data_IF_339339562721
#
_entry.id   IF_339339562721
#
_cell.length_a   1.000
_cell.length_b   1.000
_cell.length_c   1.000
_cell.angle_alpha   90.00
_cell.angle_beta   90.00
_cell.angle_gamma   90.00
#
_symmetry.space_group_name_H-M   'P 1'
#
loop_
_entity.id
_entity.type
_entity.pdbx_description
1 polymer ?
#
# COMPACT_ATOMS: atom_id res chain seq x y z
N UNK A 1 -47.02 34.25 -7.42
CA UNK A 1 -46.29 33.19 -7.12
C UNK A 1 -46.84 31.99 -8.31
N UNK A 2 -46.69 32.20 -10.08
CA UNK A 2 -47.63 31.54 -10.32
C UNK A 2 -46.85 30.11 -11.03
N UNK A 3 -48.05 28.58 -10.89
CA UNK A 3 -47.17 27.77 -11.32
C UNK A 3 -46.26 27.15 -12.09
N UNK A 4 -45.75 27.68 -12.91
CA UNK A 4 -45.05 28.46 -14.08
C UNK A 4 -43.03 28.56 -13.37
N UNK A 5 -43.44 29.27 -12.86
CA UNK A 5 -41.96 28.79 -11.73
C UNK A 5 -41.56 27.68 -11.42
N UNK A 6 -42.19 27.38 -10.88
CA UNK A 6 -41.92 25.96 -10.33
C UNK A 6 -41.36 24.92 -10.67
N UNK A 7 -41.66 24.81 -11.99
CA UNK A 7 -40.74 23.69 -13.14
C UNK A 7 -39.58 24.34 -13.65
N UNK A 8 -39.36 25.26 -13.44
CA UNK A 8 -38.03 26.10 -14.03
C UNK A 8 -36.40 25.62 -13.08
N UNK A 9 -37.00 25.04 -11.79
CA UNK A 9 -35.85 23.84 -11.40
C UNK A 9 -35.29 22.83 -11.07
N UNK A 10 -36.64 21.92 -11.93
CA UNK A 10 -36.37 20.93 -12.16
C UNK A 10 -35.58 20.32 -13.24
N UNK A 11 -35.22 21.24 -14.23
CA UNK A 11 -34.38 20.79 -15.60
C UNK A 11 -32.59 20.74 -15.14
N UNK A 12 -32.03 20.92 -13.95
CA UNK A 12 -31.01 20.66 -14.08
C UNK A 12 -30.54 18.99 -13.92
N UNK A 13 -30.49 18.70 -15.49
CA UNK A 13 -28.97 17.56 -15.88
C UNK A 13 -29.26 16.49 -15.33
N UNK A 14 -30.34 15.53 -14.99
CA UNK A 14 -30.50 14.11 -15.01
C UNK A 14 -29.71 13.89 -16.30
N UNK A 15 -28.14 13.71 -16.82
CA UNK A 15 -27.79 13.06 -17.67
C UNK A 15 -27.18 11.75 -16.94
N UNK A 16 -28.13 10.75 -16.60
CA UNK A 16 -27.44 9.51 -16.33
C UNK A 16 -26.79 9.09 -18.20
N UNK A 17 -25.55 9.65 -17.93
CA UNK A 17 -24.86 8.87 -18.81
C UNK A 17 -24.92 7.14 -18.40
N UNK A 18 -25.31 6.31 -19.47
CA UNK A 18 -25.44 5.14 -19.24
C UNK A 18 -24.20 4.36 -19.63
N UNK A 19 -22.97 4.93 -18.18
CA UNK A 19 -22.14 3.80 -18.03
C UNK A 19 -22.62 2.27 -18.17
N UNK A 20 -22.37 1.76 -19.60
CA UNK A 20 -22.54 0.23 -19.33
C UNK A 20 -21.33 0.03 -18.40
N UNK A 21 -22.29 -0.42 -17.20
CA UNK A 21 -22.27 -1.77 -16.26
C UNK A 21 -21.62 -2.60 -16.39
N UNK A 22 -20.75 -2.93 -16.92
CA UNK A 22 -19.96 -4.11 -17.09
C UNK A 22 -19.87 -4.58 -15.41
N UNK A 23 -20.76 -5.46 -15.30
CA UNK A 23 -20.62 -5.96 -14.16
C UNK A 23 -18.87 -6.68 -14.02
N UNK A 24 -18.70 -5.76 -12.83
CA UNK A 24 -16.91 -6.46 -12.53
C UNK A 24 -17.50 -7.34 -11.45
N UNK A 25 -17.11 -8.38 -11.49
CA UNK A 25 -16.92 -9.47 -10.93
C UNK A 25 -16.25 -9.07 -9.70
N UNK A 26 -16.34 -8.97 -8.58
CA UNK A 26 -16.02 -8.42 -6.94
C UNK A 26 -14.75 -9.22 -7.61
N UNK A 27 -13.70 -9.09 -7.79
CA UNK A 27 -12.43 -10.28 -7.83
C UNK A 27 -12.65 -10.03 -6.38
N UNK A 28 -12.32 -11.02 -5.25
CA UNK A 28 -12.38 -11.40 -4.16
C UNK A 28 -10.68 -11.58 -4.02
N UNK A 29 -9.91 -10.44 -3.54
CA UNK A 29 -8.35 -11.00 -3.05
C UNK A 29 -8.31 -12.42 -2.60
N UNK A 30 -6.89 -13.07 -3.46
CA UNK A 30 -7.09 -14.43 -3.56
C UNK A 30 -6.92 -14.71 -1.65
N UNK A 31 -7.85 -15.92 -1.36
CA UNK A 31 -7.88 -16.28 0.44
C UNK A 31 -6.82 -16.41 0.82
N UNK A 32 -5.36 -16.55 0.11
CA UNK A 32 -4.33 -16.69 0.92
C UNK A 32 -2.92 -15.54 0.86
N UNK A 33 -4.06 -14.21 0.26
CA UNK A 33 -2.83 -13.04 0.88
C UNK A 33 -2.84 -12.94 2.33
N UNK A 34 -1.41 -13.04 2.91
CA UNK A 34 -0.61 -13.52 3.89
C UNK A 34 -0.85 -12.32 4.78
N UNK A 35 -1.52 -12.46 6.20
CA UNK A 35 -1.82 -12.13 7.41
C UNK A 35 -0.55 -10.92 7.60
N UNK A 36 0.83 -11.41 7.51
CA UNK A 36 1.89 -10.94 8.20
C UNK A 36 2.44 -10.18 6.80
N UNK A 37 2.32 -8.74 6.84
CA UNK A 37 2.86 -7.78 5.78
C UNK A 37 4.19 -7.10 6.38
N UNK A 38 5.19 -6.77 5.96
CA UNK A 38 6.14 -6.38 6.34
C UNK A 38 6.74 -4.93 6.06
N UNK A 39 6.38 -4.40 6.27
CA UNK A 39 6.38 -2.47 6.31
C UNK A 39 7.56 -2.18 6.23
N UNK A 40 7.98 -1.97 4.39
CA UNK A 40 9.45 -1.58 4.05
C UNK A 40 10.51 -2.61 4.66
N UNK A 41 9.70 -3.61 4.79
CA UNK A 41 10.56 -5.08 5.52
C UNK A 41 10.75 -4.85 6.79
N UNK A 42 11.74 -5.38 7.39
CA UNK A 42 11.52 -5.98 8.79
C UNK A 42 12.71 -4.25 9.16
N UNK A 43 11.83 -3.30 9.08
CA UNK A 43 11.91 -1.48 9.32
C UNK A 43 12.83 -1.28 10.30
N UNK A 44 12.26 -1.96 11.42
CA UNK A 44 13.06 -1.79 12.72
C UNK A 44 14.27 -2.61 13.35
N UNK A 45 14.06 -3.64 12.11
CA UNK A 45 15.75 -4.48 12.65
C UNK A 45 17.04 -3.85 11.23
N UNK A 46 16.49 -3.83 10.13
CA UNK A 46 17.22 -3.09 9.18
C UNK A 46 17.13 -2.00 8.80
N UNK A 47 17.67 -1.12 7.33
CA UNK A 47 17.02 0.34 6.71
C UNK A 47 15.70 -0.26 6.15
N UNK A 48 15.16 0.91 6.16
CA UNK A 48 13.95 0.70 5.05
C UNK A 48 13.96 0.23 3.55
N UNK A 49 13.26 -0.34 2.98
CA UNK A 49 12.95 -0.54 1.42
C UNK A 49 14.40 -1.04 0.91
N UNK A 50 15.16 -2.05 1.77
CA UNK A 50 16.49 -2.38 0.78
C UNK A 50 16.19 -4.01 1.18
N UNK A 51 17.17 -4.36 0.85
CA UNK A 51 17.45 -6.01 0.44
C UNK A 51 17.84 -6.62 1.63
N UNK A 52 18.47 -6.60 2.90
CA UNK A 52 18.36 -6.81 4.01
C UNK A 52 17.26 -6.75 4.76
N UNK A 53 16.33 -5.79 4.82
CA UNK A 53 15.05 -5.46 5.60
C UNK A 53 14.18 -6.58 4.93
N UNK A 54 13.79 -6.65 3.81
CA UNK A 54 12.97 -7.73 3.06
C UNK A 54 13.57 -8.94 3.22
N UNK A 55 14.33 -9.35 3.07
CA UNK A 55 15.29 -10.82 3.03
C UNK A 55 14.92 -11.35 4.75
N UNK A 56 15.45 -10.02 5.90
CA UNK A 56 14.89 -10.63 7.21
C UNK A 56 13.39 -10.76 7.81
N UNK A 57 12.63 -9.65 6.67
CA UNK A 57 10.92 -10.12 6.44
C UNK A 57 11.02 -11.46 6.13
N UNK A 58 11.44 -12.00 5.34
CA UNK A 58 10.80 -13.81 4.54
C UNK A 58 11.43 -13.99 5.65
N UNK A 59 12.73 -14.11 6.19
CA UNK A 59 13.08 -15.13 7.62
C UNK A 59 12.28 -15.29 8.68
N UNK A 60 11.82 -13.93 8.86
CA UNK A 60 10.58 -13.76 10.06
C UNK A 60 9.30 -14.22 9.95
N UNK A 61 8.96 -14.94 8.58
CA UNK A 61 7.81 -15.10 8.23
C UNK A 61 6.83 -14.65 7.28
N UNK A 62 7.01 -13.44 6.92
CA UNK A 62 6.39 -12.31 6.64
C UNK A 62 6.36 -12.93 5.17
N UNK A 63 4.79 -13.19 4.43
CA UNK A 63 3.87 -13.47 3.41
C UNK A 63 4.06 -12.50 2.44
N UNK A 64 4.00 -11.41 3.24
CA UNK A 64 4.36 -10.33 2.35
C UNK A 64 5.26 -9.12 2.58
N UNK A 65 5.70 -8.67 1.53
CA UNK A 65 6.57 -7.23 1.80
C UNK A 65 5.63 -5.82 1.37
N UNK A 66 5.59 -5.00 1.79
CA UNK A 66 5.40 -3.54 1.54
C UNK A 66 6.27 -2.76 1.39
N UNK A 67 6.41 -1.76 0.22
CA UNK A 67 7.07 -0.90 -0.21
C UNK A 67 6.53 0.20 -0.95
N UNK A 68 7.52 1.17 -1.02
CA UNK A 68 7.02 2.33 -1.83
C UNK A 68 7.80 2.72 -3.29
N UNK A 69 7.61 3.28 -3.93
CA UNK A 69 8.32 3.53 -5.34
C UNK A 69 7.79 5.29 -5.71
N UNK A 70 9.27 4.94 -6.55
CA UNK A 70 9.37 6.46 -7.43
C UNK A 70 10.51 5.96 -8.17
N UNK A 71 10.05 7.13 -9.56
CA UNK A 71 11.13 7.04 -10.40
C UNK A 71 12.40 7.59 -10.63
N UNK A 72 13.58 7.44 -11.11
CA UNK A 72 14.35 7.91 -11.18
C UNK A 72 14.40 9.11 -12.63
N UNK A 73 15.52 9.88 -12.75
CA UNK A 73 16.11 10.90 -13.69
C UNK A 73 15.36 10.11 -15.06
N UNK A 74 16.02 8.89 -15.09
CA UNK A 74 16.61 7.97 -16.53
C UNK A 74 15.05 7.18 -16.22
N UNK A 75 14.14 7.13 -15.91
CA UNK A 75 12.57 6.35 -15.50
C UNK A 75 12.67 4.97 -15.10
N UNK A 76 13.75 4.69 -14.17
CA UNK A 76 13.37 3.53 -13.46
C UNK A 76 12.60 3.55 -12.51
N UNK A 77 12.12 2.55 -11.91
CA UNK A 77 11.42 2.44 -10.98
C UNK A 77 12.14 2.01 -9.59
N UNK A 78 12.48 2.75 -8.76
CA UNK A 78 13.21 2.69 -7.43
C UNK A 78 12.82 2.39 -6.43
N UNK A 79 13.32 1.88 -5.43
CA UNK A 79 12.30 1.39 -3.88
C UNK A 79 12.97 2.21 -2.73
N UNK A 80 11.50 3.71 -2.27
CA UNK A 80 12.46 4.67 -1.47
C UNK A 80 11.42 5.04 -1.23
N UNK A 81 10.72 5.36 0.22
CA UNK A 81 10.08 6.19 0.20
C UNK A 81 10.02 7.33 0.11
N UNK A 82 10.35 8.28 0.54
CA UNK A 82 10.45 9.77 0.88
C UNK A 82 10.89 10.38 -0.98
N UNK A 83 10.28 11.51 -1.05
CA UNK A 83 10.78 12.21 -2.74
C UNK A 83 12.19 12.52 -2.62
N UNK A 84 12.85 12.73 -1.81
CA UNK A 84 14.24 13.07 -1.62
C UNK A 84 15.04 11.33 -0.75
N UNK A 85 16.76 11.67 -1.12
CA UNK A 85 17.36 10.42 -0.57
C UNK A 85 18.00 10.96 0.98
N UNK A 86 17.85 12.16 1.26
CA UNK A 86 18.14 12.54 2.62
C UNK A 86 18.06 11.85 3.94
N UNK A 87 16.84 11.43 4.08
CA UNK A 87 16.46 10.92 5.65
C UNK A 87 17.13 9.25 5.69
N UNK A 88 17.65 8.98 4.51
CA UNK A 88 17.72 7.09 4.93
C UNK A 88 19.21 7.18 4.16
N UNK A 89 19.79 7.91 3.89
CA UNK A 89 20.99 8.37 2.70
C UNK A 89 22.23 8.77 2.79
N UNK A 90 23.42 8.61 2.88
CA UNK A 90 24.44 9.26 3.04
C UNK A 90 24.33 11.20 2.09
N UNK A 91 23.44 10.58 0.93
CA UNK A 91 23.10 11.85 0.13
C UNK A 91 22.43 12.70 0.37
N UNK A 92 22.03 13.59 -0.70
CA UNK A 92 20.95 14.34 -0.18
C UNK A 92 20.61 14.91 -1.94
N UNK A 93 18.98 15.32 -1.89
CA UNK A 93 18.39 15.64 -3.29
C UNK A 93 16.90 14.77 -3.14
N UNK A 94 16.88 15.24 -4.58
CA UNK A 94 15.48 14.92 -5.39
C UNK A 94 15.84 13.38 -5.66
N UNK A 95 15.06 12.44 -5.73
CA UNK A 95 14.93 10.94 -6.44
C UNK A 95 14.45 11.08 -7.97
N UNK A 96 13.61 11.77 -8.21
CA UNK A 96 13.23 12.27 -9.55
C UNK A 96 14.56 12.99 -10.53
N UNK A 97 15.29 13.73 -9.77
CA UNK A 97 16.66 14.86 -10.04
C UNK A 97 18.02 13.41 -10.50
N UNK A 98 17.91 12.41 -10.23
CA UNK A 98 18.91 11.50 -9.94
C UNK A 98 18.93 10.31 -10.97
N UNK A 99 19.81 9.79 -11.24
CA UNK A 99 20.01 8.12 -12.54
C UNK A 99 19.91 7.65 -11.37
N UNK A 100 19.34 5.78 -12.44
CA UNK A 100 19.81 4.95 -11.37
C UNK A 100 21.31 4.64 -10.69
N UNK A 101 22.36 5.02 -11.62
CA UNK A 101 23.24 5.15 -11.57
C UNK A 101 23.98 5.62 -10.78
N UNK A 102 23.55 7.46 -10.07
CA UNK A 102 23.90 8.03 -8.88
C UNK A 102 23.19 7.75 -7.73
N UNK A 103 21.94 6.84 -7.89
CA UNK A 103 20.98 6.45 -6.37
C UNK A 103 21.35 5.27 -5.78
N UNK A 104 22.12 4.04 -7.00
CA UNK A 104 23.01 3.10 -6.57
C UNK A 104 24.28 3.79 -5.85
N UNK A 105 24.80 4.53 -5.62
CA UNK A 105 26.10 5.14 -5.52
C UNK A 105 26.06 5.52 -4.50
N UNK A 106 24.86 5.91 -3.34
CA UNK A 106 24.56 6.08 -2.18
C UNK A 106 24.08 4.75 -1.22
N UNK A 107 24.80 4.79 0.31
CA UNK A 107 24.50 4.47 1.41
C UNK A 107 23.31 4.25 2.10
N UNK A 108 22.11 3.44 1.58
CA UNK A 108 21.06 3.29 2.04
C UNK A 108 21.04 2.38 3.88
N UNK A 109 22.01 2.38 3.40
CA UNK A 109 22.17 1.98 5.35
C UNK A 109 22.74 3.35 5.78
N UNK A 110 22.92 4.02 5.90
CA UNK A 110 23.94 5.33 6.44
C UNK A 110 23.42 5.60 7.61
N UNK A 111 21.97 6.38 7.44
CA UNK A 111 21.35 7.09 8.88
C UNK A 111 20.30 5.88 10.05
N UNK A 112 20.48 4.50 9.17
CA UNK A 112 19.43 3.55 9.96
C UNK A 112 20.20 3.17 11.48
N UNK A 113 19.51 3.41 12.44
CA UNK A 113 20.00 3.45 13.88
C UNK A 113 18.80 2.54 14.86
N UNK A 114 19.07 1.50 15.15
CA UNK A 114 17.92 0.35 15.92
C UNK A 114 17.82 1.54 17.56
N UNK A 115 18.82 2.36 18.16
CA UNK A 115 19.06 1.97 19.44
C UNK A 115 19.07 3.94 19.31
N UNK A 116 18.22 4.67 18.37
CA UNK A 116 18.84 6.02 18.75
C UNK A 116 19.26 7.51 18.35
N UNK A 117 20.63 6.71 17.16
CA UNK A 117 21.59 7.27 16.73
C UNK A 117 22.89 6.84 17.82
N UNK A 118 22.71 5.89 18.72
CA UNK A 118 23.96 5.50 19.16
C UNK A 118 24.91 4.49 18.85
N UNK A 119 24.27 3.68 17.27
CA UNK A 119 24.73 2.76 16.94
C UNK A 119 24.49 2.71 14.81
N UNK A 120 25.02 2.72 14.24
CA UNK A 120 25.05 2.58 12.69
C UNK A 120 25.22 1.24 12.29
N UNK A 121 25.03 -0.24 12.31
CA UNK A 121 25.54 -1.44 11.83
C UNK A 121 25.35 -0.91 10.68
N UNK A 122 24.61 -0.53 9.80
CA UNK A 122 24.53 -0.94 8.46
C UNK A 122 24.90 0.17 7.29
N UNK A 123 25.99 1.20 8.56
CA UNK A 123 26.64 2.07 7.56
C UNK A 123 28.11 1.67 6.93
N UNK A 124 28.52 2.16 5.64
CA UNK A 124 29.64 1.07 4.74
C UNK A 124 29.25 -0.22 4.85
N UNK A 125 27.96 -0.97 4.76
CA UNK A 125 27.69 -1.86 4.03
C UNK A 125 27.47 -2.31 2.76
N UNK A 126 27.71 -1.42 1.88
CA UNK A 126 27.01 -1.62 0.57
C UNK A 126 25.64 -2.02 0.68
N UNK A 127 25.14 -0.96 1.27
CA UNK A 127 23.46 -1.06 1.23
C UNK A 127 23.00 -0.38 0.28
N UNK A 128 22.46 -1.00 -0.61
CA UNK A 128 22.09 -0.30 -2.19
C UNK A 128 20.54 0.67 -2.11
N UNK A 129 19.63 1.57 -3.02
CA UNK A 129 18.81 1.59 -3.28
C UNK A 129 18.08 0.46 -4.16
N UNK A 130 17.31 0.03 -4.15
CA UNK A 130 16.90 -1.38 -5.25
C UNK A 130 15.78 -0.94 -6.14
N UNK A 131 16.08 -1.12 -7.31
CA UNK A 131 14.82 -1.35 -8.29
C UNK A 131 13.70 -1.91 -7.93
N UNK A 132 12.51 -2.05 -8.37
CA UNK A 132 11.36 -2.62 -8.28
C UNK A 132 11.45 -4.02 -9.08
N UNK A 133 12.31 -4.19 -10.15
CA UNK A 133 12.43 -5.21 -10.87
C UNK A 133 13.46 -6.18 -9.88
N UNK A 134 14.79 -5.71 -9.19
CA UNK A 134 15.57 -6.58 -8.16
C UNK A 134 14.68 -7.13 -6.92
N UNK A 135 13.18 -6.63 -6.36
CA UNK A 135 13.31 -7.03 -5.70
C UNK A 135 12.09 -7.96 -5.97
N UNK A 136 11.29 -8.44 -7.40
CA UNK A 136 10.74 -9.17 -8.10
C UNK A 136 11.55 -10.70 -8.60
N UNK A 137 12.59 -10.24 -8.51
CA UNK A 137 13.68 -11.29 -8.92
C UNK A 137 14.09 -12.07 -7.93
N UNK A 138 14.61 -11.40 -6.72
CA UNK A 138 14.81 -11.89 -5.52
C UNK A 138 13.67 -12.97 -5.06
N UNK A 139 12.32 -11.81 -4.78
CA UNK A 139 11.31 -12.65 -3.89
C UNK A 139 10.04 -12.92 -4.73
N UNK A 140 10.83 -13.92 -5.44
CA UNK A 140 9.74 -14.62 -6.61
C UNK A 140 7.75 -15.32 -6.06
N UNK A 141 8.48 -15.57 -4.67
CA UNK A 141 7.15 -16.49 -4.26
C UNK A 141 6.48 -15.24 -2.84
N UNK A 142 6.74 -14.02 -3.11
CA UNK A 142 6.63 -13.09 -1.41
C UNK A 142 5.24 -12.58 -2.57
N UNK A 143 4.49 -11.93 -1.87
CA UNK A 143 3.43 -11.13 -2.40
C UNK A 143 4.04 -9.97 -2.15
N UNK A 144 4.08 -8.87 -3.09
CA UNK A 144 4.17 -7.35 -2.90
C UNK A 144 3.42 -6.42 -2.99
N UNK A 145 3.18 -5.83 -1.79
CA UNK A 145 2.81 -4.27 -1.49
C UNK A 145 2.96 -3.19 -2.08
N UNK A 146 2.71 -2.44 -2.94
CA UNK A 146 3.46 -1.42 -3.98
C UNK A 146 3.01 -0.25 -3.65
N UNK A 147 3.20 1.16 -2.87
CA UNK A 147 2.64 2.22 -2.86
C UNK A 147 3.07 3.00 -4.35
N UNK A 148 2.67 3.73 -5.22
CA UNK A 148 3.38 4.88 -6.08
C UNK A 148 2.74 5.80 -5.08
N UNK A 149 4.35 6.50 -4.69
CA UNK A 149 4.06 7.71 -4.06
C UNK A 149 4.14 9.21 -5.19
N UNK A 150 4.65 9.15 -6.13
CA UNK A 150 4.09 10.43 -7.06
C UNK A 150 3.38 10.38 -8.10
N UNK A 151 3.25 11.29 -8.62
CA UNK A 151 2.31 11.67 -9.74
C UNK A 151 2.56 11.91 -11.18
N UNK A 152 4.10 11.83 -10.97
CA UNK A 152 4.95 12.10 -12.22
C UNK A 152 4.22 11.12 -13.35
N UNK A 153 3.63 12.12 -14.69
CA UNK A 153 3.01 11.24 -16.44
C UNK A 153 4.37 9.72 -16.37
N UNK A 154 3.54 8.54 -16.41
CA UNK A 154 4.50 7.55 -17.04
C UNK A 154 4.72 6.59 -15.46
N UNK A 155 4.75 7.09 -14.58
CA UNK A 155 5.11 6.19 -13.59
C UNK A 155 4.42 5.22 -13.22
N UNK A 156 2.77 5.14 -13.61
CA UNK A 156 1.46 3.80 -13.24
C UNK A 156 2.39 3.03 -15.05
N UNK A 157 2.90 3.37 -16.08
CA UNK A 157 3.00 2.33 -16.97
C UNK A 157 4.14 1.77 -16.82
N UNK A 158 5.23 2.48 -16.02
CA UNK A 158 6.36 2.03 -15.98
C UNK A 158 6.03 0.79 -15.03
N UNK A 159 5.39 1.01 -13.53
CA UNK A 159 4.97 -0.04 -12.50
C UNK A 159 4.10 -1.16 -13.11
N UNK A 160 3.39 -1.29 -13.90
CA UNK A 160 2.82 -2.10 -15.11
C UNK A 160 3.85 -2.87 -15.62
N UNK A 161 4.10 -2.40 -16.56
CA UNK A 161 5.67 -2.94 -16.87
C UNK A 161 6.29 -3.69 -16.14
N UNK A 162 7.31 -3.33 -14.97
CA UNK A 162 7.93 -4.03 -13.96
C UNK A 162 7.13 -5.37 -13.67
N UNK A 163 5.48 -5.11 -12.90
CA UNK A 163 4.72 -6.37 -12.43
C UNK A 163 4.65 -7.30 -13.32
N UNK A 164 4.43 -6.58 -14.78
CA UNK A 164 3.77 -7.72 -16.19
C UNK A 164 5.43 -8.31 -16.52
N UNK A 165 6.68 -7.65 -16.32
CA UNK A 165 7.42 -8.58 -17.15
C UNK A 165 8.56 -9.17 -16.42
N UNK A 166 8.16 -9.06 -14.59
CA UNK A 166 7.98 -10.13 -13.57
C UNK A 166 7.32 -11.46 -13.38
N UNK A 167 6.37 -11.30 -14.33
CA UNK A 167 4.49 -12.59 -14.15
C UNK A 167 4.10 -12.15 -12.90
N UNK A 168 4.26 -10.97 -11.92
CA UNK A 168 3.72 -10.59 -10.82
C UNK A 168 2.50 -10.30 -10.96
N UNK A 169 1.30 -10.49 -11.44
CA UNK A 169 0.06 -9.67 -11.07
C UNK A 169 -0.54 -10.46 -10.48
N UNK A 170 -0.38 -11.72 -10.26
CA UNK A 170 -1.57 -12.23 -8.91
C UNK A 170 -1.19 -11.92 -7.87
N UNK A 171 0.49 -11.89 -7.22
CA UNK A 171 0.90 -11.34 -6.21
C UNK A 171 1.35 -10.28 -5.86
N UNK A 172 0.56 -9.48 -6.62
CA UNK A 172 0.90 -7.18 -6.58
C UNK A 172 -0.51 -7.01 -6.00
N UNK A 173 -0.49 -6.24 -5.00
CA UNK A 173 -1.32 -4.98 -4.80
C UNK A 173 -0.58 -3.96 -4.93
N UNK A 174 -1.45 -3.27 -6.04
CA UNK A 174 -0.73 -1.43 -6.12
C UNK A 174 -1.76 -0.58 -5.44
N UNK A 175 -1.03 -0.05 -4.32
CA UNK A 175 -1.72 1.48 -3.91
C UNK A 175 -1.12 2.75 -4.37
N UNK A 176 -1.99 3.95 -4.11
CA UNK A 176 -1.28 5.11 -3.90
C UNK A 176 -2.51 6.10 -2.65
N UNK A 177 -2.02 6.51 -2.22
CA UNK A 177 -3.00 8.00 -1.21
C UNK A 177 -3.48 8.81 -2.25
N UNK A 178 -2.86 9.09 -3.47
CA UNK A 178 -2.91 9.94 -4.83
C UNK A 178 -4.11 9.38 -5.30
N UNK A 179 -5.67 9.59 -5.63
CA UNK A 179 -6.54 9.41 -5.95
C UNK A 179 -6.08 9.23 -7.62
N UNK A 180 -5.63 10.29 -7.64
CA UNK A 180 -5.55 10.31 -9.59
C UNK A 180 -4.44 9.11 -10.00
N UNK A 181 -3.81 8.68 -9.54
CA UNK A 181 -1.97 7.77 -9.85
C UNK A 181 -3.42 6.72 -9.90
N UNK A 182 -3.91 6.03 -8.60
CA UNK A 182 -4.45 4.69 -8.64
C UNK A 182 -5.66 4.52 -9.62
N UNK A 183 -6.70 5.55 -9.82
CA UNK A 183 -7.57 5.83 -10.65
C UNK A 183 -6.98 5.19 -12.81
N UNK A 184 -5.72 6.02 -12.41
CA UNK A 184 -5.09 5.85 -13.79
C UNK A 184 -4.63 4.54 -13.73
N UNK A 185 -3.90 3.81 -12.96
CA UNK A 185 -3.42 2.34 -12.71
C UNK A 185 -4.52 1.60 -12.85
N UNK A 186 -5.59 1.89 -12.42
CA UNK A 186 -6.80 1.28 -12.61
C UNK A 186 -7.06 0.77 -13.76
N UNK A 187 -7.16 2.05 -14.57
CA UNK A 187 -7.69 1.96 -15.83
C UNK A 187 -6.73 1.20 -17.30
N UNK A 188 -5.14 1.41 -16.56
CA UNK A 188 -4.35 0.49 -17.71
C UNK A 188 -4.20 -0.98 -17.23
N UNK A 189 -4.50 -1.26 -15.99
CA UNK A 189 -4.15 -2.25 -15.30
C UNK A 189 -5.20 -3.34 -16.12
N UNK A 190 -6.71 -2.41 -15.30
CA UNK A 190 -8.33 -3.29 -16.22
C UNK A 190 -8.12 -4.12 -14.48
N UNK A 191 -8.56 -5.13 -14.66
CA UNK A 191 -8.99 -6.48 -13.64
C UNK A 191 -7.51 -7.48 -13.43
N UNK A 192 -6.57 -6.94 -13.46
CA UNK A 192 -5.56 -7.84 -13.86
C UNK A 192 -4.64 -7.94 -12.47
N UNK A 193 -4.57 -6.85 -12.26
CA UNK A 193 -3.75 -6.35 -10.73
C UNK A 193 -4.62 -5.68 -9.92
N UNK A 194 -4.85 -6.42 -8.73
CA UNK A 194 -5.83 -6.00 -7.37
C UNK A 194 -5.10 -4.62 -7.19
N UNK A 195 -6.06 -3.58 -6.79
CA UNK A 195 -5.62 -2.16 -6.28
C UNK A 195 -5.97 -1.89 -4.48
N UNK A 196 -5.43 -0.93 -3.84
CA UNK A 196 -6.21 -0.44 -2.24
C UNK A 196 -6.98 0.68 -3.01
N UNK A 197 -7.54 1.21 -1.76
CA UNK A 197 -8.40 2.13 -1.78
C UNK A 197 -7.41 3.69 -2.02
N UNK A 198 -7.52 4.95 -2.68
CA UNK A 198 -6.91 6.27 -2.09
C UNK A 198 -7.45 6.50 -1.19
N UNK A 199 -6.45 7.80 -0.31
CA UNK A 199 -7.41 8.55 0.80
C UNK A 199 -9.08 9.08 0.95
N UNK A 200 -9.08 9.52 -0.55
CA UNK A 200 -10.71 10.12 -0.89
C UNK A 200 -11.30 8.80 -0.44
N UNK A 201 -11.08 7.72 -1.65
CA UNK A 201 -12.40 6.29 -1.35
C UNK A 201 -12.52 6.03 -0.12
N UNK A 202 -11.11 6.44 0.93
CA UNK A 202 -11.14 5.63 2.44
C UNK A 202 -11.95 6.81 3.13
N UNK A 203 -11.58 7.99 3.32
CA UNK A 203 -12.92 8.74 3.40
C UNK A 203 -14.43 8.63 3.30
N UNK A 204 -14.62 8.67 2.03
CA UNK A 204 -16.11 8.02 1.51
C UNK A 204 -16.32 6.79 1.60
N UNK A 205 -15.67 6.10 1.85
CA UNK A 205 -15.97 4.35 2.26
C UNK A 205 -16.51 4.32 4.15
N UNK A 206 -15.52 5.47 4.82
CA UNK A 206 -15.61 5.34 5.96
C UNK A 206 -17.26 6.61 6.53
N UNK A 207 -17.35 7.62 6.22
CA UNK A 207 -18.68 7.94 5.98
C UNK A 207 -19.90 7.46 5.68
N UNK A 208 -19.97 6.88 4.58
CA UNK A 208 -21.00 5.91 4.44
C UNK A 208 -21.52 4.72 5.05
N UNK A 209 -20.09 4.02 5.47
CA UNK A 209 -20.32 2.83 6.75
C UNK A 209 -20.61 3.22 7.53
N UNK A 210 -20.12 4.38 8.09
CA UNK A 210 -21.15 5.06 9.61
C UNK A 210 -22.68 5.60 9.17
N UNK A 211 -22.70 5.87 7.99
CA UNK A 211 -24.47 6.24 7.76
C UNK A 211 -24.99 4.80 7.80
N UNK A 212 -24.49 3.59 7.44
CA UNK A 212 -25.08 2.25 7.01
C UNK A 212 -25.51 2.40 5.53
N UNK A 213 -24.85 3.36 4.85
CA UNK A 213 -24.84 3.45 3.39
C UNK A 213 -24.10 3.01 2.47
N UNK A 214 -23.40 1.43 2.89
CA UNK A 214 -22.43 1.39 2.30
C UNK A 214 -22.82 0.28 1.43
N UNK A 215 -24.20 -0.05 1.14
CA UNK A 215 -24.67 -1.16 0.43
C UNK A 215 -24.87 -0.31 -1.16
N UNK A 216 -24.99 1.15 -1.24
CA UNK A 216 -24.91 1.95 -2.35
C UNK A 216 -23.29 2.24 -3.12
N UNK A 217 -22.38 1.75 -2.38
CA UNK A 217 -21.05 1.72 -2.49
C UNK A 217 -20.61 0.21 -3.35
N UNK A 218 -19.87 0.93 -4.38
CA UNK A 218 -19.13 -0.15 -5.41
C UNK A 218 -18.03 -0.38 -5.58
N UNK A 219 -17.28 -0.64 -4.66
CA UNK A 219 -15.69 -0.08 -4.41
C UNK A 219 -15.05 -0.73 -5.51
N UNK A 220 -14.34 0.09 -6.30
CA UNK A 220 -13.33 0.13 -7.27
C UNK A 220 -11.87 -0.92 -7.12
N UNK A 221 -11.74 -1.09 -5.55
CA UNK A 221 -10.50 -1.29 -5.12
C UNK A 221 -10.65 -2.68 -3.78
N UNK A 222 -9.75 -3.76 -3.77
CA UNK A 222 -10.02 -5.15 -3.10
C UNK A 222 -9.53 -4.73 -1.78
N UNK A 223 -8.30 -3.79 -1.34
CA UNK A 223 -8.12 -3.74 -0.05
C UNK A 223 -8.46 -1.71 0.46
N UNK A 224 -8.74 -1.87 1.64
CA UNK A 224 -8.87 -0.49 2.55
C UNK A 224 -7.50 -0.60 3.32
N UNK A 225 -6.36 0.20 2.97
CA UNK A 225 -5.31 0.46 3.97
C UNK A 225 -5.10 1.60 4.63
N UNK A 226 -5.53 1.14 6.41
CA UNK A 226 -5.92 2.39 6.91
C UNK A 226 -5.11 2.45 8.37
N UNK A 227 -4.79 3.28 9.50
CA UNK A 227 -4.32 3.17 10.59
C UNK A 227 -5.44 3.11 11.69
N UNK A 228 -5.23 2.33 13.02
CA UNK A 228 -6.33 2.22 13.81
C UNK A 228 -6.95 3.50 13.51
N UNK A 229 -6.48 4.12 14.22
CA UNK A 229 -7.23 5.79 14.37
C UNK A 229 -6.87 6.97 13.50
N UNK A 230 -7.38 7.93 13.11
CA UNK A 230 -6.87 8.82 12.92
C UNK A 230 -7.59 10.36 13.29
N UNK A 231 -6.29 11.07 13.78
CA UNK A 231 -6.67 11.93 14.94
C UNK A 231 -7.57 11.79 15.71
N UNK A 232 -7.25 10.63 16.98
CA UNK A 232 -8.33 10.32 17.61
C UNK A 232 -9.48 9.76 17.46
N UNK A 233 -9.88 9.31 16.43
CA UNK A 233 -10.96 9.20 15.17
C UNK A 233 -10.70 7.91 15.06
N UNK A 234 -11.42 6.91 15.82
CA UNK A 234 -11.73 5.40 15.47
C UNK A 234 -11.36 4.79 14.40
N UNK A 235 -10.75 4.50 13.50
CA UNK A 235 -11.01 4.18 11.68
C UNK A 235 -11.28 2.28 12.15
N UNK A 236 -11.17 1.80 12.51
CA UNK A 236 -11.04 -0.13 12.78
C UNK A 236 -11.66 -0.48 13.70
N UNK A 237 -13.61 -0.44 13.28
CA UNK A 237 -13.93 -0.46 14.32
C UNK A 237 -15.03 -1.71 13.81
N UNK A 238 -15.77 -2.50 14.65
CA UNK A 238 -16.53 -3.97 14.10
C UNK A 238 -17.36 -3.39 13.18
N UNK A 239 -18.22 -2.00 13.35
CA UNK A 239 -19.13 -1.53 11.85
C UNK A 239 -18.11 -1.47 10.78
N UNK A 240 -16.96 -1.04 10.93
CA UNK A 240 -16.28 -0.73 9.63
C UNK A 240 -15.73 -1.68 9.01
N UNK A 241 -15.70 -3.06 9.70
CA UNK A 241 -14.74 -4.08 9.28
C UNK A 241 -15.98 -4.85 8.77
N UNK A 242 -17.36 -5.13 9.07
CA UNK A 242 -18.34 -5.66 8.74
C UNK A 242 -18.93 -4.64 7.31
N UNK A 243 -18.77 -3.76 7.63
CA UNK A 243 -19.32 -2.71 6.08
C UNK A 243 -18.16 -3.17 5.25
N UNK A 244 -16.98 -3.10 5.15
CA UNK A 244 -16.02 -3.21 4.12
C UNK A 244 -16.34 -4.73 3.64
N UNK A 245 -16.03 -5.66 4.54
CA UNK A 245 -16.37 -7.58 4.76
C UNK A 245 -17.92 -7.55 3.42
N UNK A 246 -18.81 -6.85 3.85
CA UNK A 246 -20.34 -6.99 3.01
C UNK A 246 -20.12 -6.43 1.53
N UNK A 247 -18.91 -5.78 1.65
CA UNK A 247 -18.44 -5.14 0.39
C UNK A 247 -17.74 -6.32 -0.79
N UNK A 248 -17.27 -7.24 -0.10
CA UNK A 248 -15.61 -8.05 -0.55
C UNK A 248 -14.56 -7.15 -0.66
N UNK A 249 -14.59 -6.35 0.34
CA UNK A 249 -12.97 -5.77 0.52
C UNK A 249 -12.27 -5.72 1.90
N UNK A 250 -11.27 -6.14 1.51
CA UNK A 250 -10.31 -6.05 2.88
C UNK A 250 -9.96 -4.97 3.32
N UNK A 251 -9.41 -5.13 4.75
CA UNK A 251 -9.31 -4.19 5.71
C UNK A 251 -7.78 -3.97 5.94
N UNK A 252 -6.35 -4.03 5.81
CA UNK A 252 -5.00 -3.80 6.16
C UNK A 252 -4.96 -2.96 6.74
N UNK A 253 -3.97 -3.14 8.29
CA UNK A 253 -4.08 -1.89 9.16
C UNK A 253 -2.64 -1.93 9.32
N UNK A 254 -2.16 -0.83 9.50
CA UNK A 254 -0.43 -0.17 9.17
C UNK A 254 -0.66 0.69 10.34
N UNK A 255 0.69 1.26 10.77
CA UNK A 255 1.68 0.60 11.11
C UNK A 255 1.77 -0.47 12.56
N UNK A 256 1.84 -1.54 12.66
CA UNK A 256 1.31 -1.69 14.16
C UNK A 256 2.38 -2.84 14.63
N UNK A 257 3.47 -2.07 15.43
CA UNK A 257 4.56 -2.61 16.46
C UNK A 257 4.45 -3.65 17.60
N UNK A 258 2.79 -3.32 17.96
CA UNK A 258 2.87 -3.78 19.49
C UNK A 258 1.61 -5.26 19.10
N UNK A 259 2.29 -6.59 19.75
CA UNK A 259 1.95 -7.55 20.03
C UNK A 259 0.20 -7.85 20.67
N UNK A 260 -0.02 -6.83 21.39
CA UNK A 260 -1.41 -6.88 22.16
C UNK A 260 -2.25 -6.28 21.15
N UNK A 261 -1.88 -5.01 20.68
CA UNK A 261 -2.15 -4.43 19.68
C UNK A 261 -2.71 -5.04 18.21
N UNK A 262 -1.82 -5.82 18.04
CA UNK A 262 -1.65 -7.10 16.56
C UNK A 262 -2.94 -8.09 17.26
N UNK A 263 -2.88 -8.67 18.04
CA UNK A 263 -3.68 -9.35 18.69
C UNK A 263 -5.05 -8.83 18.70
N UNK A 264 -5.41 -7.88 19.27
CA UNK A 264 -6.94 -6.95 18.91
C UNK A 264 -7.01 -6.61 17.82
N UNK A 265 -6.62 -6.14 17.16
CA UNK A 265 -6.93 -5.85 15.42
C UNK A 265 -7.48 -7.53 14.58
N UNK A 266 -6.80 -8.23 15.62
CA UNK A 266 -6.49 -9.51 14.62
C UNK A 266 -8.02 -10.36 15.41
N UNK A 267 -8.70 -10.15 16.39
CA UNK A 267 -9.68 -10.61 16.78
C UNK A 267 -10.89 -9.64 16.80
N UNK A 268 -10.88 -8.22 16.08
CA UNK A 268 -11.72 -7.33 15.79
C UNK A 268 -12.12 -7.86 14.27
N UNK A 269 -10.96 -8.59 13.54
CA UNK A 269 -11.49 -9.51 12.45
C UNK A 269 -10.93 -8.58 11.11
N UNK A 270 -9.34 -7.38 11.43
CA UNK A 270 -8.53 -7.11 10.23
C UNK A 270 -7.57 -8.09 9.71
N UNK A 271 -8.12 -8.19 7.94
CA UNK A 271 -7.69 -9.12 7.25
C UNK A 271 -6.04 -9.46 7.16
N UNK A 272 -5.44 -8.09 7.47
CA UNK A 272 -3.97 -8.01 7.28
C UNK A 272 -3.64 -6.78 8.66
N UNK A 273 -2.33 -7.37 8.77
CA UNK A 273 -1.34 -6.40 9.76
C UNK A 273 -0.36 -6.06 8.48
N UNK A 274 0.34 -4.61 8.53
CA UNK A 274 1.21 -4.05 8.47
C UNK A 274 1.73 -3.84 9.53
N UNK A 275 3.41 -3.86 9.44
CA UNK A 275 4.31 -3.94 10.66
C UNK A 275 6.04 -3.75 10.44
N UNK A 276 7.09 -3.00 11.38
CA UNK A 276 7.90 -3.00 11.07
C UNK A 276 8.70 -4.35 11.83
N UNK A 277 7.89 -5.33 12.50
CA UNK A 277 8.12 -6.30 13.18
C UNK A 277 7.50 -7.30 12.80
N UNK A 278 7.96 -8.36 11.44
CA UNK A 278 7.38 -9.01 11.26
C UNK A 278 7.37 -10.75 12.04
N UNK A 279 8.61 -10.46 12.78
CA UNK A 279 8.51 -11.58 13.43
C UNK A 279 8.08 -11.58 14.77
N UNK A 280 7.33 -10.48 15.09
CA UNK A 280 6.84 -10.76 16.82
C UNK A 280 5.35 -10.46 16.12
N UNK A 281 5.00 -10.09 14.85
CA UNK A 281 3.54 -10.67 14.29
C UNK A 281 3.30 -12.24 13.96
N UNK A 282 4.40 -13.01 13.29
CA UNK A 282 4.72 -14.44 13.28
C UNK A 282 4.34 -14.54 14.85
N UNK A 283 5.25 -14.59 16.07
CA UNK A 283 5.08 -15.08 17.16
C UNK A 283 3.36 -15.04 17.73
N UNK A 284 2.69 -14.38 16.83
CA UNK A 284 1.67 -13.65 17.58
C UNK A 284 0.34 -14.53 16.80
N UNK A 285 0.76 -14.92 15.51
CA UNK A 285 -0.02 -16.01 14.39
C UNK A 285 0.57 -17.65 14.84
N UNK A 286 1.28 -17.41 15.26
CA UNK A 286 1.84 -19.42 15.82
C UNK A 286 1.30 -19.21 17.39
N UNK A 287 0.92 -18.45 18.23
CA UNK A 287 0.09 -18.64 19.25
C UNK A 287 -0.75 -18.37 18.89
N UNK A 288 -2.19 -18.58 17.92
CA UNK A 288 -3.30 -18.12 18.01
C UNK A 288 -3.86 -19.54 16.98
N UNK A 289 -2.86 -20.39 16.66
CA UNK A 289 -3.12 -21.69 15.58
C UNK A 289 -3.29 -23.04 16.86
N UNK A 290 -2.48 -22.40 17.89
CA UNK A 290 -2.16 -23.94 19.23
C UNK A 290 -3.35 -23.88 20.08
#
# INVERSE_FOLDING_TARGET
MSRKQLLAVAGVGLTLAAVVLRKRETRTLRSDWPLNVAHRGASARAPENTLEAFRLAVEAGAGGLELDVHMSSDGEVVVIHDATVDRTTDGSGAVAGMTLGELRALDAGYRFSPDGGRTYPYRDRDVGILTLAEVYDEFQATNVNIEIKEARPGVEETVMQVIRGAGAEERTLVVSNRHGVVRRFRRLCGDRIPTGASRREIRDFYLLSTLRLERSLRPPYEALQVPPDYRGIPLVTPRFLEAAHSRGVRVDVWTINDAGEMMRLLDLGADVIMTDRPETLSGVLEGRGG
#
